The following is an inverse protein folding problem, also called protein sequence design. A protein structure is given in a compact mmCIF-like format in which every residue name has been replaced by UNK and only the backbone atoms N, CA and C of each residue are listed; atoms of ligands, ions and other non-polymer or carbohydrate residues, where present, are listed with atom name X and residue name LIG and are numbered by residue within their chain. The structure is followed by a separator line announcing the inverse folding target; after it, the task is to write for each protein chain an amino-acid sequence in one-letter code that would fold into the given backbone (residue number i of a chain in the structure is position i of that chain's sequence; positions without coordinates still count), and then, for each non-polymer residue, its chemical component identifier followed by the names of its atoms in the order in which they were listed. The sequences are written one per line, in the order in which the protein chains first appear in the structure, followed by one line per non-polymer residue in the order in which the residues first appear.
data_IF_542927310692
#
_entry.id   IF_542927310692
#
_cell.length_a   1.000
_cell.length_b   1.000
_cell.length_c   1.000
_cell.angle_alpha   90.00
_cell.angle_beta   90.00
_cell.angle_gamma   90.00
#
_symmetry.space_group_name_H-M   'P 1'
#
loop_
_entity.id
_entity.type
_entity.pdbx_description
1 polymer ?
#
# COMPACT_ATOMS: atom_id res chain seq x y z
N UNK A 1 17.96 11.44 16.15
CA UNK A 1 17.88 10.40 15.78
C UNK A 1 17.62 9.47 16.92
N UNK A 2 18.66 9.22 18.47
CA UNK A 2 18.60 8.71 19.07
C UNK A 2 17.48 8.66 20.24
N UNK A 3 16.55 9.45 19.72
CA UNK A 3 15.20 9.97 20.40
C UNK A 3 14.25 8.46 20.26
N UNK A 4 14.15 8.71 18.73
CA UNK A 4 13.22 8.24 17.54
C UNK A 4 13.16 6.44 17.93
N UNK A 5 14.53 6.38 18.08
CA UNK A 5 14.83 4.75 18.22
C UNK A 5 14.60 4.42 19.63
N UNK A 6 15.04 5.28 20.69
CA UNK A 6 13.87 4.93 22.12
C UNK A 6 12.87 4.85 22.08
N UNK A 7 11.94 5.88 21.34
CA UNK A 7 10.74 5.62 21.84
C UNK A 7 9.92 4.46 20.93
N UNK A 8 10.27 4.01 19.59
CA UNK A 8 9.69 3.24 18.65
C UNK A 8 10.36 1.83 19.88
N UNK A 9 11.83 2.16 19.95
CA UNK A 9 12.12 0.79 21.39
C UNK A 9 10.50 0.92 22.64
N UNK A 10 10.10 1.58 22.99
CA UNK A 10 9.61 2.06 23.90
C UNK A 10 7.88 1.83 23.67
N UNK A 11 7.69 1.77 22.16
CA UNK A 11 6.10 1.37 21.98
C UNK A 11 6.31 -0.26 21.42
N UNK A 12 7.70 -0.87 20.85
CA UNK A 12 7.84 -2.04 20.71
C UNK A 12 7.76 -2.78 21.99
N UNK A 13 8.02 -2.46 23.20
CA UNK A 13 7.90 -2.55 24.71
C UNK A 13 6.84 -2.63 25.35
N UNK A 14 5.91 -1.77 24.74
CA UNK A 14 4.55 -1.35 25.24
C UNK A 14 3.73 -2.83 25.80
N UNK A 15 2.84 -2.93 26.61
CA UNK A 15 1.81 -3.83 27.53
C UNK A 15 1.15 -4.37 26.08
N UNK A 16 0.49 -2.73 25.36
CA UNK A 16 -0.85 -2.82 24.58
C UNK A 16 -0.13 -3.62 23.12
N UNK A 17 1.22 -3.35 22.91
CA UNK A 17 2.71 -3.99 21.70
C UNK A 17 2.57 -5.79 22.02
N UNK A 18 3.08 -5.53 23.26
CA UNK A 18 2.80 -7.59 23.14
C UNK A 18 1.69 -7.80 23.10
N UNK A 19 0.44 -7.71 23.76
CA UNK A 19 -0.72 -7.95 23.94
C UNK A 19 -0.99 -8.24 22.41
N UNK A 20 -0.98 -6.92 21.46
CA UNK A 20 -1.26 -7.30 20.39
C UNK A 20 -0.64 -8.98 19.31
N UNK A 21 0.79 -8.75 19.78
CA UNK A 21 1.26 -10.15 18.99
C UNK A 21 1.22 -11.08 19.88
N UNK A 22 0.88 -11.14 20.91
CA UNK A 22 0.18 -12.36 21.58
C UNK A 22 -1.16 -12.63 21.44
N UNK A 23 -1.96 -11.94 20.44
CA UNK A 23 -3.28 -11.72 19.58
C UNK A 23 -3.55 -13.60 18.90
N UNK A 24 -4.36 -14.18 19.29
CA UNK A 24 -4.34 -15.30 18.35
C UNK A 24 -4.63 -14.94 16.76
N UNK A 25 -5.34 -13.52 16.43
CA UNK A 25 -5.91 -13.00 15.39
C UNK A 25 -4.74 -12.58 14.25
N UNK A 26 -3.67 -12.32 14.97
CA UNK A 26 -2.33 -11.39 14.41
C UNK A 26 -1.47 -12.70 14.10
N UNK A 27 -1.28 -13.66 15.14
CA UNK A 27 -0.53 -14.96 14.95
C UNK A 27 -1.10 -15.91 13.19
N UNK A 28 -2.41 -15.98 13.34
CA UNK A 28 -3.33 -16.12 12.04
C UNK A 28 -3.16 -15.41 11.23
N UNK A 29 -3.05 -14.44 11.07
CA UNK A 29 -2.59 -13.09 10.01
C UNK A 29 -1.42 -13.59 9.21
N UNK A 30 -0.28 -13.63 10.30
CA UNK A 30 0.87 -13.64 10.00
C UNK A 30 1.28 -14.63 9.39
N UNK A 31 1.04 -16.16 10.17
CA UNK A 31 1.02 -17.13 9.53
C UNK A 31 0.48 -17.38 7.70
N UNK A 32 -0.39 -16.57 7.56
CA UNK A 32 -1.02 -16.87 5.90
C UNK A 32 -0.20 -15.82 5.33
N UNK A 33 -0.30 -14.37 5.83
CA UNK A 33 0.72 -13.33 4.85
C UNK A 33 2.29 -14.30 4.62
N UNK A 34 2.58 -15.08 5.89
CA UNK A 34 4.05 -15.74 5.62
C UNK A 34 4.02 -17.15 4.39
N UNK A 35 2.69 -18.08 4.56
CA UNK A 35 2.71 -18.41 3.63
C UNK A 35 2.54 -18.25 2.18
N UNK A 36 1.63 -16.80 2.15
CA UNK A 36 1.62 -16.39 0.79
C UNK A 36 3.12 -16.11 0.37
N UNK A 37 3.82 -15.17 0.92
CA UNK A 37 5.11 -14.87 0.90
C UNK A 37 6.03 -16.07 0.49
N UNK A 38 6.50 -16.62 1.01
CA UNK A 38 6.78 -17.68 0.88
C UNK A 38 6.48 -18.96 -0.42
N UNK A 39 5.13 -19.44 -0.70
CA UNK A 39 4.59 -19.35 -1.87
C UNK A 39 5.06 -18.65 -3.08
N UNK A 40 5.05 -17.28 -3.49
CA UNK A 40 5.45 -16.38 -3.99
C UNK A 40 7.28 -16.40 -3.82
N UNK A 41 7.31 -16.63 -3.51
CA UNK A 41 9.27 -16.50 -3.45
C UNK A 41 9.53 -18.09 -4.23
N UNK A 42 8.80 -19.26 -3.97
CA UNK A 42 9.17 -20.11 -4.54
C UNK A 42 8.28 -21.02 -5.03
N UNK A 43 7.78 -20.06 -6.35
CA UNK A 43 6.55 -20.07 -7.06
C UNK A 43 7.20 -21.11 -8.14
N UNK A 44 8.68 -21.28 -8.50
CA UNK A 44 9.04 -21.57 -10.08
C UNK A 44 9.22 -23.42 -9.54
N UNK A 45 9.12 -23.68 -8.25
CA UNK A 45 9.46 -24.84 -7.28
C UNK A 45 7.86 -25.70 -7.17
N UNK A 46 6.76 -24.80 -6.42
CA UNK A 46 5.60 -24.98 -6.17
C UNK A 46 4.95 -25.42 -7.66
N UNK A 47 4.58 -24.73 -8.44
CA UNK A 47 4.03 -24.41 -9.94
C UNK A 47 5.35 -24.59 -10.79
N UNK A 48 5.67 -25.92 -11.49
CA UNK A 48 7.07 -25.79 -12.32
C UNK A 48 6.46 -26.07 -13.67
N UNK A 49 4.99 -26.25 -13.83
CA UNK A 49 4.78 -26.33 -15.53
C UNK A 49 4.47 -24.64 -15.89
N UNK A 50 4.90 -23.55 -15.07
CA UNK A 50 5.31 -22.10 -15.34
C UNK A 50 3.90 -21.56 -15.62
N UNK A 51 3.67 -20.20 -15.90
CA UNK A 51 2.75 -19.00 -16.00
C UNK A 51 1.91 -19.17 -17.41
N UNK A 52 3.01 -19.78 -18.17
CA UNK A 52 2.72 -19.55 -19.52
C UNK A 52 2.79 -20.34 -20.26
N UNK A 53 2.66 -21.50 -19.75
CA UNK A 53 2.50 -22.59 -20.76
C UNK A 53 1.18 -22.74 -21.22
N UNK A 54 1.41 -23.32 -22.77
CA UNK A 54 -0.61 -23.30 -23.19
C UNK A 54 -0.55 -24.99 -24.04
N UNK A 55 -1.51 -25.51 -23.60
CA UNK A 55 -1.40 -27.11 -24.22
C UNK A 55 -3.16 -26.84 -24.33
N UNK A 56 -3.51 -26.19 -25.58
CA UNK A 56 -4.61 -26.57 -25.77
C UNK A 56 -5.95 -27.90 -26.33
N UNK A 57 -5.10 -28.88 -26.09
CA UNK A 57 -6.09 -30.44 -25.92
C UNK A 57 -6.14 -30.12 -24.50
N UNK A 58 -6.00 -29.42 -23.74
CA UNK A 58 -6.21 -29.54 -22.03
C UNK A 58 -7.14 -28.32 -22.03
N UNK A 59 -7.95 -27.42 -22.80
CA UNK A 59 -8.73 -26.71 -22.25
C UNK A 59 -9.82 -26.45 -21.43
N UNK A 60 -10.01 -26.07 -20.69
CA UNK A 60 -11.23 -26.11 -19.48
C UNK A 60 -11.51 -27.16 -19.01
N UNK A 61 -10.29 -27.91 -18.57
CA UNK A 61 -10.00 -28.99 -17.71
C UNK A 61 -10.66 -29.09 -16.49
N UNK A 62 -11.18 -30.03 -15.51
CA UNK A 62 -11.64 -30.21 -14.31
C UNK A 62 -10.68 -29.84 -13.17
N UNK A 63 -10.53 -29.58 -11.95
CA UNK A 63 -9.30 -29.80 -11.07
C UNK A 63 -9.15 -31.66 -11.36
N UNK A 64 -7.58 -31.56 -11.17
CA UNK A 64 -6.74 -32.69 -11.51
C UNK A 64 -5.71 -33.13 -10.59
N UNK A 65 -5.35 -34.33 -10.52
CA UNK A 65 -3.72 -33.85 -9.27
C UNK A 65 -2.76 -33.50 -10.16
N UNK A 66 -2.71 -33.42 -11.23
CA UNK A 66 -1.59 -32.81 -12.24
C UNK A 66 -2.18 -31.09 -12.68
N UNK A 67 -3.35 -31.00 -12.79
CA UNK A 67 -3.87 -29.15 -12.92
C UNK A 67 -4.68 -29.20 -11.34
N UNK A 68 -4.34 -28.64 -10.46
CA UNK A 68 -5.14 -28.47 -8.74
C UNK A 68 -6.58 -27.82 -8.77
N UNK A 69 -6.35 -26.67 -9.32
CA UNK A 69 -7.43 -26.19 -9.67
C UNK A 69 -7.96 -25.85 -11.30
N UNK A 70 -7.73 -27.09 -12.33
CA UNK A 70 -8.04 -26.59 -13.68
C UNK A 70 -7.50 -26.05 -14.51
N UNK A 71 -7.49 -25.95 -15.75
CA UNK A 71 -7.02 -25.00 -16.56
C UNK A 71 -8.21 -24.25 -17.07
N UNK A 72 -7.33 -23.05 -17.75
CA UNK A 72 -7.96 -21.91 -18.25
C UNK A 72 -8.23 -22.08 -20.20
N UNK A 73 -9.10 -21.31 -20.60
CA UNK A 73 -9.63 -21.29 -21.90
C UNK A 73 -8.35 -21.54 -23.13
N UNK A 74 -6.99 -21.22 -23.01
CA UNK A 74 -5.60 -21.36 -22.79
C UNK A 74 -5.34 -22.76 -23.07
N UNK A 75 -5.77 -23.61 -22.04
CA UNK A 75 -4.95 -25.05 -21.16
C UNK A 75 -4.00 -24.54 -20.42
N UNK A 76 -4.09 -23.47 -19.65
CA UNK A 76 -2.83 -22.84 -18.92
C UNK A 76 -3.80 -23.53 -17.64
N UNK A 77 -2.58 -23.96 -16.70
CA UNK A 77 -2.90 -24.29 -15.55
C UNK A 77 -3.12 -23.43 -14.39
N UNK A 78 -4.52 -23.20 -13.73
CA UNK A 78 -4.97 -21.78 -13.15
C UNK A 78 -4.27 -21.69 -11.80
N UNK A 79 -3.71 -22.92 -11.20
CA UNK A 79 -2.65 -22.84 -9.78
C UNK A 79 -1.34 -22.49 -10.25
N UNK A 80 -0.65 -22.68 -11.10
CA UNK A 80 0.20 -22.23 -11.53
C UNK A 80 0.34 -20.66 -11.63
N UNK A 81 -0.91 -19.97 -12.44
CA UNK A 81 -1.16 -18.78 -12.48
C UNK A 81 -1.41 -17.91 -11.52
N UNK A 82 -2.16 -18.39 -10.40
CA UNK A 82 -2.34 -18.04 -9.32
C UNK A 82 -0.85 -17.62 -8.19
N UNK A 83 -0.72 -19.12 -8.35
CA UNK A 83 0.96 -18.67 -7.56
C UNK A 83 1.82 -18.35 -8.00
N UNK A 84 2.46 -17.67 -9.17
CA UNK A 84 3.26 -16.99 -10.31
C UNK A 84 2.66 -15.55 -9.92
N UNK A 85 1.61 -15.48 -9.90
CA UNK A 85 0.66 -14.29 -9.94
C UNK A 85 0.93 -13.36 -8.96
N UNK A 86 0.96 -14.28 -8.03
CA UNK A 86 1.23 -13.94 -6.51
C UNK A 86 2.49 -12.76 -6.23
N UNK A 87 3.75 -13.14 -7.18
CA UNK A 87 5.10 -12.17 -6.77
C UNK A 87 4.44 -11.09 -7.63
N UNK A 88 3.91 -10.70 -8.36
CA UNK A 88 3.54 -9.76 -9.64
C UNK A 88 2.62 -8.94 -8.75
N UNK A 89 1.91 -9.42 -7.84
CA UNK A 89 0.88 -8.89 -6.80
C UNK A 89 1.38 -7.96 -5.40
N UNK A 90 2.36 -8.63 -5.24
CA UNK A 90 3.36 -8.22 -4.17
C UNK A 90 3.78 -6.72 -4.84
N UNK A 91 4.60 -7.11 -5.30
CA UNK A 91 5.52 -6.11 -6.58
C UNK A 91 4.48 -5.29 -6.91
N UNK A 92 3.62 -4.98 -7.11
CA UNK A 92 2.46 -4.20 -7.45
C UNK A 92 2.22 -2.92 -6.26
N UNK A 93 1.97 -3.96 -4.87
CA UNK A 93 1.42 -3.59 -3.75
C UNK A 93 2.52 -2.86 -3.01
N UNK A 94 3.75 -3.08 -2.96
CA UNK A 94 5.04 -2.73 -2.40
C UNK A 94 5.08 -1.08 -3.40
N UNK A 95 5.78 -1.56 -4.80
CA UNK A 95 5.40 0.11 -5.35
C UNK A 95 4.71 1.31 -5.15
N UNK A 96 3.17 1.17 -5.42
CA UNK A 96 1.98 1.76 -4.71
C UNK A 96 1.91 2.17 -3.76
N UNK A 97 2.51 1.47 -2.92
CA UNK A 97 1.67 2.06 -1.26
C UNK A 97 3.32 2.88 -0.84
N UNK A 98 4.45 2.58 -1.53
CA UNK A 98 5.83 3.40 -1.09
C UNK A 98 5.53 4.94 -1.67
N UNK A 99 5.31 4.51 -3.05
CA UNK A 99 4.69 6.33 -3.73
C UNK A 99 3.63 6.95 -2.80
N UNK A 100 2.51 5.98 -2.95
CA UNK A 100 1.12 6.50 -1.76
C UNK A 100 1.55 7.26 -0.55
N UNK A 101 2.09 6.64 0.28
CA UNK A 101 2.16 6.43 1.47
C UNK A 101 3.56 7.66 1.89
N UNK A 102 4.89 7.27 1.46
CA UNK A 102 6.20 8.49 1.26
C UNK A 102 5.48 10.04 0.70
N UNK A 103 5.21 9.99 -0.55
CA UNK A 103 4.63 11.37 -0.54
C UNK A 103 2.94 12.20 -0.45
N UNK A 104 2.50 11.00 0.22
CA UNK A 104 0.85 11.69 0.63
C UNK A 104 0.80 11.83 2.50
N UNK A 105 1.68 10.95 3.17
CA UNK A 105 2.05 11.26 4.55
C UNK A 105 2.77 12.67 4.46
N UNK A 106 3.93 12.52 3.76
CA UNK A 106 4.51 13.49 4.13
C UNK A 106 3.94 15.14 3.40
N UNK A 107 3.10 15.26 2.81
CA UNK A 107 2.27 16.33 2.31
C UNK A 107 1.30 16.50 3.15
N UNK A 108 0.69 15.63 3.70
CA UNK A 108 -0.39 15.41 5.01
C UNK A 108 0.14 16.07 6.35
N UNK A 109 1.07 15.59 7.01
CA UNK A 109 2.10 16.31 7.92
C UNK A 109 2.58 17.98 7.77
N UNK A 110 2.89 18.44 6.69
CA UNK A 110 3.19 19.45 6.49
C UNK A 110 2.24 20.30 6.47
N UNK A 111 0.52 19.78 5.92
CA UNK A 111 -0.53 20.41 5.52
C UNK A 111 -1.28 20.82 6.74
N UNK A 112 -1.21 19.52 7.86
CA UNK A 112 -1.82 19.68 9.00
C UNK A 112 -1.64 20.44 10.34
N UNK A 113 0.37 20.38 10.29
CA UNK A 113 1.25 20.85 10.95
C UNK A 113 1.03 22.51 10.69
N UNK A 114 1.58 22.70 9.39
CA UNK A 114 1.90 24.31 9.80
C UNK A 114 0.68 25.21 9.26
N UNK A 115 -0.60 24.96 8.51
CA UNK A 115 -1.95 25.25 8.21
C UNK A 115 -1.38 26.86 7.24
N UNK A 116 -2.26 27.56 7.25
CA UNK A 116 -2.28 28.52 6.30
C UNK A 116 -2.35 28.52 4.97
N UNK A 117 -1.80 28.99 4.02
CA UNK A 117 -1.27 29.19 2.75
C UNK A 117 -0.63 27.78 2.61
N UNK A 118 0.27 27.77 3.10
CA UNK A 118 0.77 25.64 2.63
C UNK A 118 -0.35 25.19 2.80
N UNK A 119 -1.15 25.21 3.58
CA UNK A 119 -2.22 23.87 3.79
C UNK A 119 -3.27 24.06 2.67
N UNK A 120 -3.98 25.58 2.56
CA UNK A 120 -4.50 25.69 0.96
C UNK A 120 -3.76 25.72 -0.09
N UNK A 121 -2.95 25.23 -0.89
CA UNK A 121 -1.97 24.72 -2.28
C UNK A 121 -1.80 23.62 -1.92
N UNK A 122 -1.73 22.91 -0.54
CA UNK A 122 -1.91 21.18 -0.73
C UNK A 122 -2.82 21.05 -0.95
N UNK A 123 -4.06 21.28 0.19
CA UNK A 123 -5.62 20.79 -0.35
C UNK A 123 -5.99 21.43 -1.47
N UNK A 124 -5.86 22.31 -2.02
CA UNK A 124 -5.97 23.07 -3.78
C UNK A 124 -6.10 21.61 -4.55
N UNK A 125 -4.57 21.11 -4.69
CA UNK A 125 -3.79 20.24 -5.55
C UNK A 125 -4.41 19.24 -5.04
N UNK A 126 -4.99 18.43 -3.69
CA UNK A 126 -5.63 17.45 -3.47
C UNK A 126 -6.91 17.03 -3.58
N UNK A 127 -8.17 18.24 -3.73
CA UNK A 127 -9.14 18.27 -3.84
C UNK A 127 -9.03 18.42 -5.52
N UNK A 128 -8.29 18.84 -6.28
CA UNK A 128 -8.11 18.69 -8.07
C UNK A 128 -7.85 17.18 -8.28
N UNK A 129 -7.24 16.52 -7.64
CA UNK A 129 -6.91 15.02 -7.45
C UNK A 129 -8.36 14.03 -7.16
N UNK A 130 -9.00 14.33 -5.98
CA UNK A 130 -9.99 13.50 -6.00
C UNK A 130 -11.21 14.22 -6.94
N UNK A 131 -10.91 15.41 -7.41
CA UNK A 131 -12.59 15.50 -8.44
C UNK A 131 -12.75 14.34 -9.93
N UNK A 132 -11.48 14.01 -10.01
CA UNK A 132 -11.32 12.84 -10.99
C UNK A 132 -11.70 11.65 -10.19
N UNK A 133 -12.26 10.52 -11.05
CA UNK A 133 -12.35 9.29 -10.81
C UNK A 133 -11.00 8.96 -10.49
N UNK A 134 -11.12 7.77 -9.12
CA UNK A 134 -9.37 7.32 -9.68
C UNK A 134 -8.94 6.73 -10.48
N UNK A 135 -9.78 5.89 -10.90
CA UNK A 135 -8.84 5.22 -11.86
C UNK A 135 -9.05 5.83 -13.76
N UNK A 136 -9.80 6.96 -13.72
CA UNK A 136 -9.56 8.08 -14.81
C UNK A 136 -8.55 8.70 -14.53
N UNK A 137 -8.22 9.22 -13.26
CA UNK A 137 -6.69 9.75 -13.28
C UNK A 137 -5.82 8.64 -13.52
N UNK A 138 -5.40 7.60 -12.98
CA UNK A 138 -4.40 6.44 -13.31
C UNK A 138 -4.01 6.30 -14.66
N UNK A 139 -5.32 6.24 -15.43
CA UNK A 139 -5.24 6.03 -16.94
C UNK A 139 -4.94 7.30 -17.50
N UNK A 140 -5.54 8.81 -17.05
CA UNK A 140 -4.89 9.92 -17.70
C UNK A 140 -3.43 10.28 -17.43
N UNK A 141 -2.69 9.69 -15.98
CA UNK A 141 -1.30 9.97 -15.68
C UNK A 141 -0.49 8.33 -16.65
N UNK A 142 -1.06 7.31 -16.89
CA UNK A 142 -0.67 6.38 -17.79
C UNK A 142 -0.46 6.56 -18.90
N UNK A 143 -1.47 7.54 -19.31
CA UNK A 143 -1.40 7.49 -21.01
C UNK A 143 -0.03 9.25 -21.27
N UNK A 144 0.53 9.64 -20.39
CA UNK A 144 1.12 10.69 -20.11
C UNK A 144 2.93 9.78 -20.46
N UNK A 145 2.86 8.97 -19.12
CA UNK A 145 3.97 8.13 -18.98
C UNK A 145 4.29 7.29 -19.98
N UNK A 146 3.65 6.31 -20.49
CA UNK A 146 3.56 5.39 -21.31
C UNK A 146 2.85 4.01 -21.03
N UNK A 147 3.00 3.21 -21.72
CA UNK A 147 2.24 1.92 -21.38
C UNK A 147 3.76 0.50 -20.81
N UNK A 148 2.87 0.26 -19.63
CA UNK A 148 3.87 -1.12 -19.22
C UNK A 148 3.51 -1.39 -17.83
N UNK A 149 4.22 -1.86 -17.12
CA UNK A 149 3.61 -2.62 -15.77
C UNK A 149 4.05 -1.55 -14.87
N UNK A 150 5.46 -1.36 -15.10
CA UNK A 150 6.63 -0.49 -14.21
C UNK A 150 5.74 1.11 -13.80
N UNK A 151 5.14 1.84 -15.22
CA UNK A 151 4.30 2.55 -15.65
C UNK A 151 3.26 2.65 -14.87
N UNK A 152 2.26 1.72 -15.32
CA UNK A 152 1.21 1.38 -14.23
C UNK A 152 0.98 1.76 -12.82
N UNK A 153 2.22 0.81 -12.46
CA UNK A 153 2.50 1.06 -11.04
C UNK A 153 2.55 2.78 -9.93
N UNK A 154 3.35 2.98 -11.23
CA UNK A 154 3.97 4.53 -10.73
C UNK A 154 2.60 5.49 -10.92
N UNK A 155 2.20 5.32 -12.13
CA UNK A 155 0.61 5.73 -12.22
C UNK A 155 -0.35 5.67 -11.15
N UNK A 156 -0.81 4.20 -10.63
CA UNK A 156 -1.51 3.55 -9.72
C UNK A 156 -0.98 4.58 -8.41
N UNK A 157 0.25 4.39 -8.19
CA UNK A 157 0.57 5.14 -6.31
C UNK A 157 0.37 6.43 -6.92
N UNK A 158 0.89 7.52 -7.56
CA UNK A 158 0.48 8.96 -7.71
C UNK A 158 -1.27 9.05 -7.33
N UNK A 159 -1.70 8.49 -7.99
CA UNK A 159 -3.37 8.81 -7.94
C UNK A 159 -3.96 8.61 -6.55
N UNK A 160 -2.88 7.39 -5.97
CA UNK A 160 -3.50 6.93 -4.46
C UNK A 160 -3.21 8.07 -3.69
N UNK A 161 -2.20 9.13 -3.76
CA UNK A 161 -1.68 10.23 -2.99
C UNK A 161 -2.73 11.21 -2.19
N UNK A 162 -3.60 11.26 -3.19
CA UNK A 162 -4.96 12.33 -2.09
C UNK A 162 -5.58 11.84 -1.23
N UNK A 163 -5.76 10.40 -0.89
CA UNK A 163 -6.29 10.11 0.24
C UNK A 163 -5.38 9.81 1.33
N UNK A 164 -4.34 9.84 1.24
CA UNK A 164 -3.13 10.03 2.37
C UNK A 164 -3.14 11.59 2.67
N UNK A 165 -2.90 12.23 2.17
CA UNK A 165 -2.59 13.88 2.82
C UNK A 165 -3.98 14.00 3.08
N UNK A 166 -5.35 13.87 2.71
CA UNK A 166 -6.50 14.02 3.37
C UNK A 166 -6.09 13.34 4.49
N UNK A 167 -6.17 12.11 5.15
CA UNK A 167 -6.08 11.06 6.02
C UNK A 167 -5.31 11.86 6.78
N UNK A 168 -4.15 11.65 6.93
CA UNK A 168 -2.95 12.57 7.64
C UNK A 168 -2.89 13.77 8.38
N UNK A 169 -3.58 14.60 7.04
CA UNK A 169 -3.84 16.23 7.27
C UNK A 169 -4.69 16.23 8.80
N UNK A 170 -6.34 15.48 8.69
CA UNK A 170 -7.11 15.48 9.75
C UNK A 170 -6.78 14.69 10.93
N UNK A 171 -5.85 13.80 11.45
CA UNK A 171 -5.58 13.29 12.08
C UNK A 171 -4.25 13.84 12.71
N UNK A 172 -3.71 14.58 12.40
CA UNK A 172 -2.12 16.00 12.64
C UNK A 172 -2.92 17.23 12.71
N UNK A 173 -4.07 17.45 12.82
CA UNK A 173 -4.90 18.59 13.30
C UNK A 173 -5.80 18.57 14.57
N UNK A 174 -6.05 17.07 14.69
CA UNK A 174 -6.44 16.64 15.56
C UNK A 174 -5.39 15.99 16.80
N UNK A 175 -4.10 15.88 16.01
CA UNK A 175 -3.32 15.50 17.35
C UNK A 175 -2.28 17.06 18.07
N UNK A 176 -2.46 17.59 16.90
CA UNK A 176 -2.11 19.41 17.45
C UNK A 176 -2.62 19.83 18.67
N UNK A 177 -3.49 19.65 18.47
CA UNK A 177 -4.79 20.08 20.07
C UNK A 177 -4.18 19.43 21.03
N UNK A 178 -3.25 18.53 21.47
CA UNK A 178 -3.01 17.76 22.34
C UNK A 178 -1.74 18.54 23.26
N UNK A 179 -2.35 18.08 24.45
CA UNK A 179 -1.39 18.84 25.83
C UNK A 179 0.45 18.84 25.71
N UNK A 180 0.38 17.26 24.85
CA UNK A 180 1.99 16.61 24.80
C UNK A 180 2.89 17.91 23.56
N UNK A 181 1.75 18.22 22.81
CA UNK A 181 2.05 19.19 21.52
C UNK A 181 2.27 20.20 22.25
N UNK A 182 1.78 21.15 22.38
CA UNK A 182 1.63 22.23 23.61
C UNK A 182 3.16 22.61 24.69
N UNK A 183 2.82 21.11 25.08
CA UNK A 183 4.26 21.16 26.13
C UNK A 183 5.51 21.45 25.38
N UNK A 184 5.42 20.63 24.44
CA UNK A 184 6.61 20.55 23.48
C UNK A 184 7.16 21.93 23.30
N UNK A 185 5.98 22.66 22.06
CA UNK A 185 6.15 23.92 21.78
C UNK A 185 6.60 24.88 23.34
N UNK A 186 5.96 24.67 24.20
CA UNK A 186 6.27 25.97 25.92
C UNK A 186 8.10 25.83 25.79
N UNK A 187 8.41 24.55 25.53
CA UNK A 187 9.87 23.94 25.90
C UNK A 187 10.81 24.22 24.77
N UNK A 188 10.63 25.18 23.91
CA UNK A 188 11.06 25.76 22.28
C UNK A 188 11.33 24.58 21.61
N UNK A 189 10.58 23.46 21.95
CA UNK A 189 11.04 22.44 20.19
C UNK A 189 10.71 22.67 19.37
N UNK A 190 11.47 22.44 18.62
CA UNK A 190 11.71 22.52 16.59
C UNK A 190 10.15 21.46 16.19
N UNK A 191 9.50 22.18 15.02
CA UNK A 191 8.60 21.31 14.59
C UNK A 191 9.10 19.97 14.22
N UNK A 192 10.23 20.03 13.62
CA UNK A 192 10.66 18.58 13.19
C UNK A 192 10.84 17.31 14.46
N UNK A 193 10.87 17.88 15.47
CA UNK A 193 11.17 17.29 16.59
C UNK A 193 9.71 16.76 17.67
N UNK A 194 9.06 17.48 16.54
CA UNK A 194 7.39 17.63 17.18
C UNK A 194 6.71 16.39 16.27
N UNK A 195 6.74 16.88 14.85
CA UNK A 195 6.04 15.80 13.48
C UNK A 195 6.69 14.58 13.91
N UNK A 196 8.29 14.46 13.53
CA UNK A 196 8.52 13.17 13.32
C UNK A 196 8.79 12.18 13.77
N UNK A 197 8.59 11.95 15.52
CA UNK A 197 8.72 11.07 16.24
C UNK A 197 7.51 10.94 17.20
N UNK A 198 6.39 12.42 17.53
CA UNK A 198 5.26 12.33 17.99
C UNK A 198 4.37 12.06 17.52
N UNK A 199 3.92 12.91 16.49
CA UNK A 199 2.25 12.97 16.54
C UNK A 199 2.81 11.94 14.66
N UNK A 200 3.66 11.65 13.97
CA UNK A 200 4.23 10.77 13.50
C UNK A 200 3.64 9.18 13.81
N UNK A 201 4.07 9.16 14.90
CA UNK A 201 4.10 7.98 16.01
C UNK A 201 2.68 7.35 16.35
N UNK A 202 2.08 8.42 16.33
CA UNK A 202 0.69 8.27 16.76
C UNK A 202 -0.76 8.02 15.84
N UNK A 203 -0.22 8.66 14.48
CA UNK A 203 -0.72 8.73 13.38
C UNK A 203 -0.56 7.35 12.39
N UNK A 204 0.40 6.28 12.89
CA UNK A 204 0.56 5.45 12.86
C UNK A 204 -0.54 4.05 12.24
N UNK A 205 -1.31 4.16 13.33
CA UNK A 205 -2.32 3.22 12.63
C UNK A 205 -3.33 3.43 12.22
N UNK A 206 -4.01 4.67 11.53
CA UNK A 206 -4.85 4.79 10.66
C UNK A 206 -4.11 5.13 9.42
N UNK A 207 -2.61 5.46 9.28
CA UNK A 207 -1.78 5.27 8.02
C UNK A 207 -1.67 3.74 7.27
N UNK A 208 -1.36 2.92 8.53
CA UNK A 208 -1.59 1.32 8.22
C UNK A 208 -2.67 0.79 7.77
N UNK A 209 -3.99 1.43 8.34
CA UNK A 209 -5.43 0.59 7.86
C UNK A 209 -5.29 1.35 6.55
N UNK A 210 -5.02 2.25 6.07
CA UNK A 210 -5.04 3.17 4.73
C UNK A 210 -4.57 2.56 3.70
N UNK A 211 -2.73 1.98 4.07
CA UNK A 211 -2.37 1.10 3.19
C UNK A 211 -2.97 0.22 2.87
N UNK A 212 -4.01 -0.82 3.84
CA UNK A 212 -4.43 -2.25 3.51
C UNK A 212 -5.56 -2.06 2.06
N UNK A 213 -5.95 -0.88 2.73
CA UNK A 213 -7.12 -0.04 1.32
C UNK A 213 -6.80 0.08 -0.02
N UNK A 214 -5.56 0.39 -0.17
CA UNK A 214 -4.80 0.96 -1.02
C UNK A 214 -3.86 -0.04 -1.41
N UNK A 215 -3.56 -1.40 -0.97
CA UNK A 215 -3.16 -2.66 -1.51
C UNK A 215 -3.95 -2.84 -2.35
N UNK A 216 -5.50 -3.48 -1.69
CA UNK A 216 -6.65 -3.68 -2.20
C UNK A 216 -6.76 -2.99 -3.91
N UNK A 217 -6.76 -1.41 -3.57
CA UNK A 217 -7.31 -1.04 -4.83
C UNK A 217 -6.78 -1.15 -6.22
N UNK A 218 -5.35 -0.66 -5.99
CA UNK A 218 -3.66 -1.16 -6.59
C UNK A 218 -3.72 -2.31 -7.32
N UNK A 219 -4.00 -3.48 -6.62
CA UNK A 219 -4.08 -4.73 -7.56
C UNK A 219 -5.29 -4.52 -8.64
N UNK A 220 -6.36 -4.49 -8.06
CA UNK A 220 -8.06 -4.30 -9.16
C UNK A 220 -7.57 -3.54 -10.22
N UNK A 221 -7.00 -2.19 -9.53
CA UNK A 221 -6.52 -1.15 -10.77
C UNK A 221 -5.55 -1.23 -12.11
N UNK A 222 -4.19 -1.99 -11.34
CA UNK A 222 -3.26 -2.48 -12.23
C UNK A 222 -3.63 -3.56 -13.54
N UNK A 223 -4.85 -4.68 -12.98
CA UNK A 223 -5.38 -5.28 -13.30
C UNK A 223 -6.04 -4.81 -14.70
N UNK A 224 -6.72 -4.05 -14.33
CA UNK A 224 -7.60 -3.27 -15.03
C UNK A 224 -7.18 -2.80 -16.38
N UNK A 225 -5.96 -2.02 -15.87
CA UNK A 225 -4.68 -1.56 -17.16
C UNK A 225 -4.23 -2.51 -17.71
N UNK A 226 -4.08 -3.99 -17.08
CA UNK A 226 -3.92 -4.81 -18.27
C UNK A 226 -5.21 -5.85 -19.41
N UNK A 227 -6.47 -5.17 -18.48
CA UNK A 227 -7.59 -5.91 -19.47
C UNK A 227 -7.40 -5.18 -20.79
N UNK A 228 -7.13 -3.37 -20.40
CA UNK A 228 -7.42 -2.34 -21.37
C UNK A 228 -6.49 -2.59 -22.94
N UNK A 229 -5.42 -3.47 -22.06
CA UNK A 229 -4.03 -3.74 -23.20
C UNK A 229 -2.73 -2.71 -23.02
N UNK A 230 -2.81 -1.59 -21.86
CA UNK A 230 -2.51 -0.29 -21.22
C UNK A 230 -1.08 -0.78 -20.09
N UNK A 231 -1.35 -1.82 -19.41
CA UNK A 231 -0.42 -2.30 -18.30
C UNK A 231 0.17 -3.77 -18.52
N UNK A 232 0.39 -4.14 -19.54
CA UNK A 232 1.20 -5.35 -19.46
C UNK A 232 2.16 -5.39 -20.75
#
# INVERSE_FOLDING_TARGET
MMIMAKRLKKFFNSQAFQNFIKSKNIKISFIIFFIMIFASIFADYIAPEGYNYQELSKRLEPPSLKYPLGTDYLGRSIFSRAIHGSRVIFYISIVCIMISTTIGVSLGLISGFYGGIVDDIIMRLTDMMLAFPTILLGIAILAIIGAGLENAMIAVGISAIAPYIRLVRGQVLAEREKLYVESSIALGGSSIHIITPPILGNILSPVLVQSAFTIANSIVMVASFGFIGIGA
#
